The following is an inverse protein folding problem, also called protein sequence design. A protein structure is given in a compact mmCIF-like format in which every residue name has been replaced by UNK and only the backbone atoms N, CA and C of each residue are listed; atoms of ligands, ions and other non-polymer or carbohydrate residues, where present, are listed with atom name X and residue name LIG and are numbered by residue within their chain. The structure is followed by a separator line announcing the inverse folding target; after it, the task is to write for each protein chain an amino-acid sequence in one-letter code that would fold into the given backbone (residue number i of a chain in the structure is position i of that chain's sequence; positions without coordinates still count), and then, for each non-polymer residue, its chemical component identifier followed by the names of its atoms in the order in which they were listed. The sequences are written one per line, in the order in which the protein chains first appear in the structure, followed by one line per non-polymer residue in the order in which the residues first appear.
data_IF_149266822273
#
_entry.id   IF_149266822273
#
_cell.length_a   1.000
_cell.length_b   1.000
_cell.length_c   1.000
_cell.angle_alpha   90.00
_cell.angle_beta   90.00
_cell.angle_gamma   90.00
#
_symmetry.space_group_name_H-M   'P 1'
#
loop_
_entity.id
_entity.type
_entity.pdbx_description
1 polymer ?
#
# COMPACT_ATOMS: atom_id res chain seq x y z
N UNK A 1 41.73 -42.08 -14.99
CA UNK A 1 41.98 -42.63 -16.57
C UNK A 1 43.16 -43.65 -16.07
N UNK A 2 43.98 -43.26 -14.87
CA UNK A 2 45.25 -44.24 -14.36
C UNK A 2 45.19 -45.18 -13.97
N UNK A 3 44.03 -45.58 -13.41
CA UNK A 3 43.63 -46.95 -12.50
C UNK A 3 43.55 -48.19 -13.82
N UNK A 4 42.92 -47.72 -14.88
CA UNK A 4 42.54 -48.61 -16.20
C UNK A 4 43.48 -48.44 -17.23
N UNK A 5 44.58 -47.51 -17.12
CA UNK A 5 46.01 -47.82 -17.30
C UNK A 5 46.89 -48.67 -17.00
N UNK A 6 46.72 -48.39 -15.63
CA UNK A 6 47.59 -49.66 -14.98
C UNK A 6 47.37 -50.51 -14.52
N UNK A 7 46.13 -50.91 -14.87
CA UNK A 7 45.65 -52.27 -14.84
C UNK A 7 46.02 -52.90 -16.44
N UNK A 8 45.67 -52.21 -17.19
CA UNK A 8 46.44 -52.35 -18.70
C UNK A 8 48.05 -52.69 -18.74
N UNK A 9 48.41 -51.86 -18.22
CA UNK A 9 50.04 -52.26 -18.23
C UNK A 9 50.56 -53.47 -17.51
N UNK A 10 50.12 -54.06 -16.08
CA UNK A 10 49.84 -55.72 -15.99
C UNK A 10 49.46 -56.16 -16.92
N UNK A 11 48.73 -56.53 -17.77
CA UNK A 11 48.37 -57.43 -18.97
C UNK A 11 49.42 -57.12 -19.90
N UNK A 12 49.79 -56.50 -20.40
CA UNK A 12 50.79 -56.58 -21.22
C UNK A 12 52.39 -57.43 -21.14
N UNK A 13 52.21 -57.69 -19.46
CA UNK A 13 53.44 -58.26 -19.31
C UNK A 13 53.34 -59.98 -18.86
N UNK A 14 51.98 -60.25 -19.24
CA UNK A 14 51.19 -61.58 -19.59
C UNK A 14 51.73 -62.54 -20.82
N UNK A 15 51.59 -63.73 -20.42
CA UNK A 15 51.97 -64.60 -21.28
C UNK A 15 51.09 -64.47 -23.19
N UNK A 16 51.61 -64.71 -24.16
CA UNK A 16 51.13 -64.46 -25.50
C UNK A 16 50.04 -65.40 -25.13
N UNK A 17 50.03 -66.53 -24.35
CA UNK A 17 48.93 -67.71 -24.61
C UNK A 17 47.89 -67.17 -23.93
N UNK A 18 47.67 -66.36 -23.64
CA UNK A 18 45.99 -65.51 -23.05
C UNK A 18 45.68 -64.99 -24.04
N UNK A 19 45.63 -64.69 -25.32
CA UNK A 19 45.37 -64.23 -26.14
C UNK A 19 44.36 -65.40 -27.19
N UNK A 20 42.91 -65.31 -27.68
CA UNK A 20 42.46 -63.90 -27.67
C UNK A 20 41.44 -63.27 -26.35
N UNK A 21 41.84 -61.84 -25.76
CA UNK A 21 41.27 -61.48 -24.62
C UNK A 21 40.06 -60.55 -24.56
N UNK A 22 39.06 -60.51 -24.06
CA UNK A 22 38.06 -59.49 -23.90
C UNK A 22 38.26 -59.18 -22.13
N UNK A 23 38.09 -57.58 -22.52
CA UNK A 23 38.13 -56.74 -21.55
C UNK A 23 36.64 -56.48 -20.96
N UNK A 24 36.03 -56.82 -19.90
CA UNK A 24 34.48 -55.95 -19.62
C UNK A 24 34.81 -54.60 -18.93
N UNK A 25 34.25 -53.49 -18.87
CA UNK A 25 34.56 -52.48 -18.44
C UNK A 25 33.38 -51.67 -17.88
N UNK A 26 33.39 -51.40 -16.81
CA UNK A 26 31.99 -50.85 -16.38
C UNK A 26 32.50 -49.20 -15.57
N UNK A 27 31.84 -48.76 -15.77
CA UNK A 27 31.21 -46.74 -15.53
C UNK A 27 30.67 -47.22 -13.83
N UNK A 28 31.46 -46.48 -12.75
CA UNK A 28 30.73 -46.81 -11.36
C UNK A 28 31.31 -45.26 -11.01
N UNK A 29 30.21 -44.33 -10.22
CA UNK A 29 30.58 -43.29 -10.02
C UNK A 29 31.36 -42.09 -10.61
N UNK A 30 31.17 -42.00 -12.38
CA UNK A 30 31.53 -41.43 -13.28
C UNK A 30 33.03 -42.16 -13.59
N UNK A 31 33.68 -42.97 -12.96
CA UNK A 31 34.96 -43.61 -13.24
C UNK A 31 34.84 -45.44 -13.59
N UNK A 32 35.66 -45.10 -14.84
CA UNK A 32 35.71 -46.37 -16.16
C UNK A 32 36.25 -46.85 -14.89
N UNK A 33 36.34 -48.47 -14.38
CA UNK A 33 37.30 -49.67 -14.15
C UNK A 33 37.07 -50.86 -14.68
N UNK A 34 38.04 -51.65 -14.85
CA UNK A 34 37.90 -53.18 -15.49
C UNK A 34 36.97 -54.37 -14.65
N UNK A 35 36.02 -54.99 -14.55
CA UNK A 35 34.95 -55.27 -13.94
C UNK A 35 35.28 -56.17 -14.02
N UNK A 36 35.90 -57.43 -14.96
CA UNK A 36 35.89 -58.91 -15.24
C UNK A 36 36.87 -58.79 -16.94
N UNK A 37 37.37 -59.93 -16.92
CA UNK A 37 38.18 -60.71 -18.11
C UNK A 37 38.34 -61.83 -18.56
N UNK A 38 38.19 -62.40 -19.63
CA UNK A 38 37.89 -63.30 -20.70
C UNK A 38 39.03 -63.75 -21.08
N UNK A 39 39.60 -64.66 -20.81
CA UNK A 39 41.05 -65.03 -21.82
C UNK A 39 40.47 -66.41 -22.33
N UNK A 40 41.09 -66.58 -23.85
CA UNK A 40 40.83 -67.16 -24.59
C UNK A 40 41.33 -69.01 -24.44
N UNK A 41 41.75 -68.86 -23.44
CA UNK A 41 41.96 -69.99 -22.69
C UNK A 41 40.65 -70.42 -21.35
N UNK A 42 39.80 -69.84 -21.81
CA UNK A 42 38.46 -69.92 -20.76
C UNK A 42 37.75 -70.76 -21.19
N UNK A 43 36.59 -71.93 -20.97
CA UNK A 43 35.73 -72.28 -21.17
C UNK A 43 34.87 -71.64 -21.76
N UNK A 44 33.99 -71.60 -22.43
CA UNK A 44 32.70 -70.75 -22.75
C UNK A 44 31.67 -70.63 -21.55
N UNK A 45 32.06 -71.99 -21.02
CA UNK A 45 30.65 -71.74 -19.78
C UNK A 45 30.89 -70.82 -18.77
N UNK A 46 32.71 -70.82 -18.53
CA UNK A 46 33.80 -69.52 -18.20
C UNK A 46 33.09 -68.06 -18.43
N UNK A 47 33.37 -68.18 -19.39
CA UNK A 47 33.10 -66.68 -20.13
C UNK A 47 32.20 -66.19 -20.39
N UNK A 48 30.69 -67.01 -20.18
CA UNK A 48 29.53 -66.68 -20.06
C UNK A 48 29.41 -66.44 -18.04
N UNK A 49 29.48 -67.02 -17.31
CA UNK A 49 29.49 -67.08 -15.83
C UNK A 49 30.50 -65.25 -15.81
N UNK A 50 31.32 -65.25 -16.01
CA UNK A 50 32.06 -63.16 -15.71
C UNK A 50 31.26 -62.34 -16.45
N UNK A 51 30.37 -62.58 -17.66
CA UNK A 51 30.11 -61.89 -18.85
C UNK A 51 28.59 -62.10 -17.36
N UNK A 52 28.21 -62.77 -16.81
CA UNK A 52 26.25 -62.56 -15.98
C UNK A 52 26.99 -62.14 -14.96
N UNK A 53 28.07 -62.30 -14.28
CA UNK A 53 28.31 -62.03 -13.01
C UNK A 53 28.93 -60.05 -12.84
N UNK A 54 29.31 -59.96 -14.45
CA UNK A 54 29.54 -58.34 -14.39
C UNK A 54 28.72 -57.71 -14.77
N UNK A 55 27.45 -58.42 -15.71
CA UNK A 55 25.84 -57.17 -16.04
C UNK A 55 24.80 -57.20 -14.46
N UNK A 56 25.20 -58.58 -13.88
CA UNK A 56 24.60 -58.35 -11.93
C UNK A 56 25.13 -57.00 -11.40
N UNK A 57 26.38 -57.41 -11.72
CA UNK A 57 27.18 -55.98 -10.50
C UNK A 57 27.18 -54.85 -11.48
N UNK A 58 26.82 -54.73 -12.66
CA UNK A 58 26.30 -53.31 -13.57
C UNK A 58 24.75 -52.94 -13.02
N UNK A 59 23.59 -53.93 -13.03
CA UNK A 59 22.34 -53.51 -12.71
C UNK A 59 22.19 -52.85 -11.06
N UNK A 60 23.19 -53.92 -10.23
CA UNK A 60 23.15 -52.70 -9.45
C UNK A 60 23.59 -51.71 -8.27
N UNK A 61 24.90 -51.80 -9.61
CA UNK A 61 25.87 -50.21 -9.66
C UNK A 61 24.55 -48.99 -10.07
N UNK A 62 24.18 -49.07 -10.98
CA UNK A 62 23.30 -48.25 -11.69
C UNK A 62 21.42 -48.33 -10.93
N UNK A 63 21.24 -49.20 -10.45
CA UNK A 63 19.97 -48.76 -9.47
C UNK A 63 20.14 -47.97 -8.19
N UNK A 64 21.31 -48.36 -7.96
CA UNK A 64 22.00 -47.33 -5.97
C UNK A 64 21.86 -46.35 -7.22
N UNK A 65 22.91 -45.78 -8.22
CA UNK A 65 23.36 -44.78 -9.06
C UNK A 65 21.69 -43.74 -8.89
N UNK A 66 20.62 -44.64 -9.62
CA UNK A 66 19.39 -44.44 -9.63
C UNK A 66 18.78 -44.04 -7.95
N UNK A 67 18.66 -44.44 -7.79
CA UNK A 67 18.01 -44.19 -6.49
C UNK A 67 18.88 -43.00 -5.59
N UNK A 68 20.17 -42.95 -5.64
CA UNK A 68 20.97 -41.50 -5.27
C UNK A 68 20.63 -40.24 -5.86
N UNK A 69 20.48 -40.36 -7.39
CA UNK A 69 20.15 -39.40 -8.12
C UNK A 69 18.44 -38.96 -7.79
N UNK A 70 17.33 -40.06 -8.00
CA UNK A 70 15.95 -39.87 -7.48
C UNK A 70 16.64 -38.63 -5.86
N UNK A 71 17.07 -39.31 -4.88
CA UNK A 71 17.28 -38.51 -3.88
C UNK A 71 17.33 -37.65 -3.49
N UNK A 72 18.69 -36.85 -4.42
CA UNK A 72 19.16 -35.83 -4.36
C UNK A 72 17.82 -34.50 -5.13
N UNK A 73 17.44 -35.18 -5.99
CA UNK A 73 16.32 -34.16 -6.80
C UNK A 73 15.52 -33.91 -5.83
N UNK A 74 14.78 -34.81 -5.28
CA UNK A 74 13.66 -35.39 -4.49
C UNK A 74 14.37 -33.61 -3.03
N UNK A 75 15.09 -33.75 -2.59
CA UNK A 75 16.09 -33.29 -1.39
C UNK A 75 16.11 -32.01 -1.76
N UNK A 76 16.75 -31.64 -3.54
CA UNK A 76 16.91 -30.08 -4.08
C UNK A 76 15.66 -29.66 -4.33
N UNK A 77 14.35 -30.14 -4.78
CA UNK A 77 13.55 -29.81 -4.73
C UNK A 77 12.19 -29.08 -3.86
N UNK A 78 12.12 -29.84 -2.77
CA UNK A 78 12.04 -29.48 -0.78
C UNK A 78 12.03 -28.44 -1.04
N UNK A 79 13.63 -28.34 -0.90
CA UNK A 79 14.40 -26.74 -0.79
C UNK A 79 13.90 -25.75 -1.78
N UNK A 80 14.08 -25.76 -2.82
CA UNK A 80 13.34 -25.07 -3.69
C UNK A 80 12.01 -24.55 -3.28
N UNK A 81 11.11 -25.36 -3.05
CA UNK A 81 9.49 -25.09 -2.39
C UNK A 81 9.69 -24.43 -1.67
N UNK A 82 10.43 -24.47 -0.39
CA UNK A 82 10.59 -23.99 1.01
C UNK A 82 11.26 -22.78 0.77
N UNK A 83 12.29 -22.31 -0.29
CA UNK A 83 12.58 -21.46 -0.25
C UNK A 83 11.57 -20.28 -1.08
N UNK A 84 10.85 -20.86 -2.23
CA UNK A 84 9.59 -20.23 -2.94
C UNK A 84 8.79 -19.74 -1.67
N UNK A 85 8.39 -20.34 -0.79
CA UNK A 85 7.27 -19.98 0.09
C UNK A 85 7.57 -19.04 0.84
N UNK A 86 8.92 -19.69 1.64
CA UNK A 86 9.81 -18.13 2.40
C UNK A 86 9.88 -16.86 1.46
N UNK A 87 10.03 -16.67 0.32
CA UNK A 87 10.35 -15.62 -0.58
C UNK A 87 9.16 -14.99 -0.44
N UNK A 88 7.92 -15.94 -0.62
CA UNK A 88 6.39 -15.25 -1.16
C UNK A 88 6.11 -14.62 0.41
N UNK A 89 6.38 -15.19 1.20
CA UNK A 89 5.93 -15.04 3.07
C UNK A 89 6.64 -13.53 2.82
N UNK A 90 7.80 -13.25 2.60
CA UNK A 90 8.42 -12.42 3.02
C UNK A 90 7.88 -11.30 2.03
N UNK A 91 7.85 -11.16 0.76
CA UNK A 91 7.04 -10.13 -0.35
C UNK A 91 5.86 -9.81 0.03
N UNK A 92 4.76 -10.74 0.95
CA UNK A 92 3.45 -10.71 1.74
C UNK A 92 3.88 -9.51 2.35
N UNK A 93 4.66 -9.95 3.84
CA UNK A 93 4.45 -8.74 4.72
C UNK A 93 4.91 -7.92 4.75
N UNK A 94 6.58 -7.45 3.64
CA UNK A 94 6.70 -6.17 3.18
C UNK A 94 5.80 -5.70 2.91
N UNK A 95 5.19 -5.80 1.40
CA UNK A 95 4.15 -5.29 1.24
C UNK A 95 2.64 -4.66 1.54
N UNK A 96 2.28 -5.76 3.12
CA UNK A 96 1.66 -5.54 4.20
C UNK A 96 2.00 -4.57 4.85
N UNK A 97 3.41 -4.29 5.25
CA UNK A 97 3.83 -3.05 5.65
C UNK A 97 3.97 -1.77 5.03
N UNK A 98 4.24 -2.10 3.90
CA UNK A 98 4.43 -0.95 2.92
C UNK A 98 3.04 -0.27 2.71
N UNK A 99 2.03 -1.06 2.70
CA UNK A 99 0.36 -0.43 2.32
C UNK A 99 0.20 0.26 3.79
N UNK A 100 0.26 -0.22 4.97
CA UNK A 100 0.16 0.37 6.05
C UNK A 100 0.77 1.46 6.46
N UNK A 101 2.17 1.48 6.38
CA UNK A 101 2.62 3.36 6.08
C UNK A 101 2.54 3.95 5.22
N UNK A 102 2.02 3.70 4.06
CA UNK A 102 1.31 4.46 3.25
C UNK A 102 0.14 4.84 3.62
N UNK A 103 -0.72 4.05 4.31
CA UNK A 103 -2.14 4.76 4.53
C UNK A 103 -1.86 5.10 6.11
N UNK A 104 -0.57 5.40 6.69
CA UNK A 104 -0.67 6.22 8.00
C UNK A 104 0.00 7.58 7.49
N UNK A 105 0.66 7.76 6.17
CA UNK A 105 1.33 8.67 5.62
C UNK A 105 -0.21 9.91 5.17
N UNK A 106 -1.10 9.21 4.57
CA UNK A 106 -2.15 9.60 3.89
C UNK A 106 -3.17 9.87 4.85
N UNK A 107 -3.08 9.31 6.03
CA UNK A 107 -3.96 9.87 7.04
C UNK A 107 -3.57 10.91 7.88
N UNK A 108 -2.06 11.03 8.04
CA UNK A 108 -1.70 11.92 8.51
C UNK A 108 -1.19 13.39 7.61
N UNK A 109 -1.25 13.19 6.65
CA UNK A 109 -1.39 14.21 5.55
C UNK A 109 -2.56 14.71 5.62
N UNK A 110 -3.78 13.85 5.60
CA UNK A 110 -5.17 14.25 5.31
C UNK A 110 -5.60 15.30 6.00
N UNK A 111 -4.69 14.53 8.04
CA UNK A 111 -5.31 15.49 9.15
C UNK A 111 -4.42 16.69 9.12
N UNK A 112 -3.28 16.65 8.61
CA UNK A 112 -2.40 18.20 8.63
C UNK A 112 -2.86 19.39 7.46
N UNK A 113 -3.81 18.20 6.65
CA UNK A 113 -4.01 19.43 5.54
C UNK A 113 -5.63 20.07 6.53
N UNK A 114 -6.76 19.30 6.77
CA UNK A 114 -7.27 19.51 7.87
C UNK A 114 -7.17 20.76 9.18
N UNK A 115 -6.68 20.30 9.54
CA UNK A 115 -6.12 20.86 10.69
C UNK A 115 -5.30 23.00 10.08
N UNK A 116 -4.52 22.93 9.24
CA UNK A 116 -4.24 23.62 8.57
C UNK A 116 -5.25 24.99 7.95
N UNK A 117 -6.17 24.25 7.09
CA UNK A 117 -7.35 24.70 6.81
C UNK A 117 -8.49 25.10 8.08
N UNK A 118 -8.44 24.98 8.98
CA UNK A 118 -9.33 25.04 10.23
C UNK A 118 -8.43 26.45 10.78
N UNK A 119 -7.26 26.18 11.17
CA UNK A 119 -6.51 27.18 11.14
C UNK A 119 -6.55 28.48 10.32
N UNK A 120 -6.21 28.32 9.41
CA UNK A 120 -6.45 29.99 8.27
C UNK A 120 -8.02 30.12 8.25
N UNK A 121 -9.43 28.90 8.30
CA UNK A 121 -10.51 29.89 8.89
C UNK A 121 -10.63 30.44 9.87
N UNK A 122 -9.70 29.64 11.63
CA UNK A 122 -10.15 30.23 12.43
C UNK A 122 -9.19 32.28 12.44
N UNK A 123 -8.51 32.42 11.50
CA UNK A 123 -7.21 33.38 11.34
C UNK A 123 -8.25 34.40 10.55
N UNK A 124 -9.01 33.85 9.33
CA UNK A 124 -9.65 34.71 8.56
C UNK A 124 -11.02 35.34 9.99
N UNK A 125 -11.75 34.33 10.53
CA UNK A 125 -12.75 34.95 11.60
C UNK A 125 -12.27 35.85 11.99
N UNK A 126 -10.73 35.64 12.83
CA UNK A 126 -10.17 36.70 13.83
C UNK A 126 -10.22 37.99 13.41
N UNK A 127 -9.93 37.97 11.71
CA UNK A 127 -9.33 39.25 11.48
C UNK A 127 -11.06 39.99 10.57
N UNK A 128 -11.79 39.34 10.45
CA UNK A 128 -13.50 39.63 10.02
C UNK A 128 -13.47 40.55 11.45
N UNK A 129 -14.02 39.66 12.79
CA UNK A 129 -13.89 40.15 13.89
C UNK A 129 -13.49 41.28 14.09
N UNK A 130 -12.06 41.66 14.19
CA UNK A 130 -11.37 43.05 14.30
C UNK A 130 -11.65 44.23 13.56
N UNK A 131 -12.42 43.56 12.28
CA UNK A 131 -12.55 44.82 11.13
C UNK A 131 -14.47 45.05 11.85
N UNK A 132 -15.20 44.61 12.01
CA UNK A 132 -16.29 44.82 13.02
C UNK A 132 -16.39 46.14 13.48
N UNK A 133 -16.60 47.39 13.41
CA UNK A 133 -16.88 48.28 14.30
C UNK A 133 -17.77 48.26 15.38
N UNK A 134 -17.21 48.47 16.92
CA UNK A 134 -17.68 48.42 17.89
C UNK A 134 -19.52 49.12 18.15
N UNK A 135 -20.15 48.03 18.66
CA UNK A 135 -21.85 48.61 18.82
C UNK A 135 -21.88 49.69 19.31
N UNK A 136 -22.94 50.57 18.52
CA UNK A 136 -23.00 51.87 18.61
C UNK A 136 -23.82 52.15 20.33
N UNK A 137 -23.60 52.97 20.92
CA UNK A 137 -24.43 53.38 22.20
C UNK A 137 -25.77 53.19 21.68
N UNK A 138 -26.70 53.00 23.17
CA UNK A 138 -28.57 53.34 23.07
C UNK A 138 -28.87 55.19 23.25
N UNK A 139 -28.19 55.82 23.00
CA UNK A 139 -28.39 56.96 23.09
C UNK A 139 -27.83 57.68 22.21
N UNK A 140 -27.15 57.43 21.32
CA UNK A 140 -26.90 57.64 19.58
C UNK A 140 -28.14 57.98 18.63
N UNK A 141 -28.62 58.80 18.15
CA UNK A 141 -29.45 59.34 17.32
C UNK A 141 -29.16 58.09 15.56
N UNK A 142 -30.47 57.65 15.26
CA UNK A 142 -30.19 56.98 14.04
C UNK A 142 -29.96 55.76 14.17
N UNK A 143 -30.06 54.77 15.00
CA UNK A 143 -30.17 53.40 15.06
C UNK A 143 -30.91 52.54 14.49
N UNK A 144 -30.44 51.24 13.91
CA UNK A 144 -31.03 50.29 13.60
C UNK A 144 -31.58 49.09 14.24
N UNK A 145 -32.55 48.54 15.07
CA UNK A 145 -31.91 47.89 15.80
C UNK A 145 -32.71 46.38 15.17
N UNK A 146 -31.45 45.15 15.32
CA UNK A 146 -31.84 43.76 14.56
C UNK A 146 -31.70 42.71 15.20
N UNK A 147 -32.47 42.10 15.62
CA UNK A 147 -32.26 41.21 16.09
C UNK A 147 -32.38 39.34 15.04
N UNK A 148 -32.05 38.85 15.22
CA UNK A 148 -31.30 37.41 14.59
C UNK A 148 -31.72 36.20 15.41
N UNK A 149 -32.80 35.73 14.85
CA UNK A 149 -32.94 34.58 15.24
C UNK A 149 -31.82 33.24 14.48
N UNK A 150 -31.54 32.76 15.43
CA UNK A 150 -30.29 31.57 15.54
C UNK A 150 -31.57 30.08 15.41
N UNK A 151 -30.73 29.41 14.16
CA UNK A 151 -31.51 27.91 14.20
C UNK A 151 -31.12 27.21 15.42
N UNK A 152 -30.41 27.23 16.23
CA UNK A 152 -30.87 26.57 18.03
C UNK A 152 -31.58 27.52 18.66
N UNK A 153 -32.48 28.32 18.30
CA UNK A 153 -33.58 28.80 18.91
C UNK A 153 -32.86 30.64 19.79
N UNK A 154 -31.95 30.50 19.53
CA UNK A 154 -31.10 31.59 20.62
C UNK A 154 -31.57 33.21 19.58
N UNK A 155 -31.50 34.46 20.23
CA UNK A 155 -31.45 35.30 19.72
C UNK A 155 -30.83 36.01 20.24
N UNK A 156 -29.91 36.79 18.65
CA UNK A 156 -28.64 37.88 19.32
C UNK A 156 -29.58 38.96 18.64
N UNK A 157 -29.39 39.92 18.98
CA UNK A 157 -29.59 41.50 19.06
C UNK A 157 -28.26 42.09 19.32
N UNK A 158 -28.42 43.45 17.95
CA UNK A 158 -27.42 44.36 17.88
C UNK A 158 -28.27 45.17 17.20
N UNK A 159 -27.27 46.72 17.54
CA UNK A 159 -27.39 47.63 17.12
C UNK A 159 -26.48 47.99 15.94
N UNK A 160 -27.19 48.87 14.71
CA UNK A 160 -26.52 49.15 13.51
C UNK A 160 -26.94 50.60 13.25
N UNK A 161 -25.89 51.74 13.06
CA UNK A 161 -25.89 53.06 12.37
C UNK A 161 -27.08 52.95 11.42
N UNK A 162 -27.50 53.45 10.80
CA UNK A 162 -28.45 53.75 9.38
C UNK A 162 -27.30 53.94 7.95
N UNK A 163 -26.62 54.33 8.50
CA UNK A 163 -25.14 55.25 7.77
C UNK A 163 -23.90 53.95 7.63
N UNK A 164 -24.44 53.00 8.33
CA UNK A 164 -23.58 52.25 8.23
C UNK A 164 -23.99 51.21 6.83
N UNK A 165 -23.17 50.06 6.12
CA UNK A 165 -23.17 48.98 4.64
C UNK A 165 -24.27 48.01 5.31
N UNK A 166 -25.04 47.07 4.24
CA UNK A 166 -25.67 46.03 4.74
C UNK A 166 -24.84 44.81 5.12
N UNK A 167 -23.35 44.85 4.26
CA UNK A 167 -22.10 43.79 4.48
C UNK A 167 -21.91 43.63 6.05
N UNK A 168 -22.18 44.80 6.59
CA UNK A 168 -21.37 44.75 8.19
C UNK A 168 -22.08 43.63 8.74
N UNK A 169 -23.00 44.08 8.54
CA UNK A 169 -24.75 42.94 9.32
C UNK A 169 -23.99 41.68 8.81
N UNK A 170 -23.34 41.31 7.60
CA UNK A 170 -23.05 39.79 6.85
C UNK A 170 -22.20 39.48 7.89
N UNK A 171 -21.23 40.15 8.11
CA UNK A 171 -19.45 40.07 8.31
C UNK A 171 -20.03 39.73 9.47
N UNK A 172 -20.80 40.28 10.96
CA UNK A 172 -21.15 40.08 11.91
C UNK A 172 -21.96 38.81 12.25
N UNK A 173 -22.94 37.67 11.27
CA UNK A 173 -23.06 36.74 11.17
C UNK A 173 -21.97 35.94 10.73
N UNK A 174 -21.16 35.95 10.12
CA UNK A 174 -19.90 35.37 9.46
C UNK A 174 -18.99 35.43 10.45
N UNK A 175 -18.64 36.06 11.52
CA UNK A 175 -17.92 36.18 12.96
C UNK A 175 -18.73 34.96 13.46
N UNK A 176 -19.99 35.35 13.76
CA UNK A 176 -20.89 34.55 14.68
C UNK A 176 -21.25 32.85 14.08
N UNK A 177 -20.53 32.80 12.91
CA UNK A 177 -20.36 30.95 12.39
C UNK A 177 -21.64 30.73 11.25
N UNK A 178 -22.37 31.82 11.21
CA UNK A 178 -23.23 31.71 10.39
C UNK A 178 -23.03 32.57 8.62
N UNK A 179 -22.38 31.27 7.76
CA UNK A 179 -21.66 31.91 6.45
C UNK A 179 -23.11 31.87 6.15
N UNK A 180 -23.21 32.71 4.67
CA UNK A 180 -24.21 32.84 3.64
C UNK A 180 -24.26 31.82 2.86
N UNK A 181 -22.82 30.42 2.36
CA UNK A 181 -22.97 29.41 1.77
C UNK A 181 -23.31 28.09 2.80
N UNK A 182 -23.91 28.23 4.14
CA UNK A 182 -24.56 27.29 4.93
C UNK A 182 -25.85 28.08 5.58
N UNK A 183 -25.86 28.76 5.38
CA UNK A 183 -27.51 29.50 6.02
C UNK A 183 -27.82 30.98 5.08
N UNK A 184 -29.49 30.77 4.91
CA UNK A 184 -30.37 31.79 4.61
C UNK A 184 -30.53 32.81 5.72
N UNK A 185 -30.49 34.07 5.00
CA UNK A 185 -30.98 35.35 6.30
C UNK A 185 -32.33 35.75 5.34
N UNK A 186 -33.24 35.38 6.65
CA UNK A 186 -34.74 35.65 5.93
C UNK A 186 -35.09 37.34 6.66
N UNK A 187 -35.55 38.50 6.24
CA UNK A 187 -36.13 38.99 6.65
C UNK A 187 -37.76 38.71 7.52
N UNK A 188 -38.23 39.84 8.11
CA UNK A 188 -39.60 40.30 8.89
C UNK A 188 -40.48 40.12 7.79
N UNK A 189 -40.48 40.12 6.62
CA UNK A 189 -41.51 40.64 5.35
C UNK A 189 -42.38 39.43 5.33
N UNK A 190 -43.42 39.68 4.72
CA UNK A 190 -44.26 38.57 3.78
C UNK A 190 -44.77 39.07 2.72
N UNK A 191 -44.28 38.71 1.52
CA UNK A 191 -43.27 37.37 1.35
C UNK A 191 -41.96 37.39 2.17
N UNK A 192 -41.16 36.45 2.51
CA UNK A 192 -39.93 36.67 3.03
C UNK A 192 -39.03 37.10 1.95
N UNK A 193 -37.99 37.67 2.23
CA UNK A 193 -36.97 38.28 1.71
C UNK A 193 -35.53 37.99 2.00
N UNK A 194 -34.71 37.06 1.46
CA UNK A 194 -33.19 37.15 1.60
C UNK A 194 -32.46 38.17 1.24
N UNK A 195 -31.56 38.48 2.80
CA UNK A 195 -31.17 39.50 2.85
C UNK A 195 -29.48 39.84 2.40
N UNK A 196 -29.04 38.35 1.97
CA UNK A 196 -27.76 37.97 1.07
C UNK A 196 -27.96 38.35 -0.36
N UNK A 197 -28.75 38.13 -0.44
CA UNK A 197 -29.23 38.67 -2.64
C UNK A 197 -29.57 40.38 -2.24
N UNK A 198 -29.27 40.62 -1.41
CA UNK A 198 -29.43 42.35 -1.30
C UNK A 198 -28.75 43.20 -2.07
N UNK A 199 -28.33 44.53 -1.87
CA UNK A 199 -27.40 44.96 -2.41
C UNK A 199 -26.60 45.27 -1.13
N UNK A 200 -25.43 44.24 -0.74
CA UNK A 200 -24.33 44.49 0.12
C UNK A 200 -23.52 45.70 0.47
N UNK A 201 -23.06 46.58 -0.51
CA UNK A 201 -22.87 48.14 -0.49
C UNK A 201 -24.14 49.00 -0.14
N UNK A 202 -25.20 49.20 0.38
CA UNK A 202 -26.22 50.09 0.40
C UNK A 202 -25.90 50.10 1.90
N UNK A 203 -26.43 51.77 2.58
CA UNK A 203 -26.94 51.52 3.50
C UNK A 203 -28.00 51.40 4.38
N UNK A 204 -28.19 51.10 5.57
CA UNK A 204 -29.60 50.86 5.73
C UNK A 204 -30.27 51.63 5.50
N UNK A 205 -30.40 52.94 5.74
CA UNK A 205 -30.65 54.16 5.21
C UNK A 205 -31.28 53.93 3.64
N UNK A 206 -30.26 53.65 2.55
CA UNK A 206 -30.37 53.86 1.17
C UNK A 206 -31.54 52.71 1.15
N UNK A 207 -31.55 51.42 1.88
CA UNK A 207 -31.87 49.81 1.38
C UNK A 207 -33.64 50.27 2.50
N UNK A 208 -33.98 51.59 2.47
CA UNK A 208 -35.19 51.87 3.72
C UNK A 208 -35.52 51.00 4.96
N UNK A 209 -34.21 50.55 5.21
CA UNK A 209 -34.35 48.83 6.75
C UNK A 209 -35.22 50.15 7.40
N UNK A 210 -36.24 49.38 8.19
CA UNK A 210 -37.13 49.89 9.21
C UNK A 210 -35.83 49.51 10.22
N UNK A 211 -36.30 51.20 11.61
CA UNK A 211 -35.65 50.71 12.61
C UNK A 211 -35.73 49.69 13.49
N UNK A 212 -36.66 48.84 13.36
CA UNK A 212 -36.66 47.46 14.23
C UNK A 212 -37.03 46.08 13.31
N UNK A 213 -36.05 45.24 12.84
CA UNK A 213 -36.12 44.48 11.97
C UNK A 213 -35.82 42.71 12.43
N UNK A 214 -36.60 42.22 12.19
CA UNK A 214 -36.34 40.70 12.41
C UNK A 214 -35.38 39.61 11.34
N UNK A 215 -34.39 38.87 11.62
CA UNK A 215 -33.49 38.26 10.63
C UNK A 215 -33.73 36.87 11.22
N UNK A 216 -33.98 36.04 10.33
CA UNK A 216 -34.48 34.60 10.47
C UNK A 216 -33.24 33.96 9.68
N UNK A 217 -32.27 32.95 10.73
CA UNK A 217 -31.42 32.53 9.94
C UNK A 217 -31.88 30.71 10.02
N UNK A 218 -31.60 30.64 8.71
CA UNK A 218 -31.92 29.01 8.49
C UNK A 218 -30.83 28.44 7.56
N UNK A 219 -30.34 26.82 7.79
CA UNK A 219 -29.81 26.43 7.61
C UNK A 219 -30.45 25.73 6.32
N UNK A 220 -29.39 25.69 5.26
CA UNK A 220 -29.39 25.50 3.80
C UNK A 220 -29.56 23.44 3.77
#
# INVERSE_FOLDING_TARGET
MDEVFGQTVELRARNKDLFPMLLLIIKDKGKLRIGESVFGTDSHELAVQKLMSIVDVYNQIRLANMADDAARKERDRLREEQHQEYEASLAADRARQEARDREIREQQEAEERRVFAEAEEAMRRKNVEKSIPVEPEEKEPNLVHVKFRLPNGEMLLRRFRRTEKLSLLLAFLDVKGFNPEKFKFFNSDFPKKDVSTMDKNGTFETLKWPGREQIFVEEI
#
